data_IF_802925567905
#
_entry.id   IF_802925567905
#
_cell.length_a   1.000
_cell.length_b   1.000
_cell.length_c   1.000
_cell.angle_alpha   90.00
_cell.angle_beta   90.00
_cell.angle_gamma   90.00
#
_symmetry.space_group_name_H-M   'P 1'
#
loop_
_entity.id
_entity.type
_entity.pdbx_description
1 polymer ?
#
# COMPACT_ATOMS: atom_id res chain seq x y z
N UNK A 1 -2.63 -4.81 -14.95
CA UNK A 1 -2.77 -4.06 -15.69
C UNK A 1 -1.48 -2.93 -15.76
N UNK A 2 -1.08 -2.57 -16.57
CA UNK A 2 -0.03 -1.44 -16.73
C UNK A 2 -0.36 -0.12 -16.39
N UNK A 3 -1.49 0.17 -15.64
CA UNK A 3 -1.58 1.49 -15.34
C UNK A 3 -2.71 1.32 -13.82
N UNK A 4 -2.90 -0.07 -13.17
CA UNK A 4 -3.18 -0.23 -11.65
C UNK A 4 -2.47 1.01 -10.69
N UNK A 5 -3.28 1.73 -9.93
CA UNK A 5 -2.91 2.14 -8.82
C UNK A 5 -2.71 1.65 -7.55
N UNK A 6 -1.60 1.68 -6.96
CA UNK A 6 -1.40 0.79 -5.67
C UNK A 6 -1.51 1.56 -4.94
N UNK A 7 -1.96 0.77 -3.36
CA UNK A 7 -2.07 1.34 -1.98
C UNK A 7 -1.34 0.78 -1.21
N UNK A 8 -0.37 1.68 -0.10
CA UNK A 8 0.12 0.46 0.84
C UNK A 8 -0.85 -0.23 2.04
N UNK A 9 -0.19 -0.76 2.84
CA UNK A 9 -1.11 -1.60 3.70
C UNK A 9 -0.22 -1.42 5.10
N UNK A 10 -0.54 -1.52 5.82
CA UNK A 10 0.46 -2.08 7.08
C UNK A 10 -0.97 -2.51 8.25
N UNK A 11 -0.36 -3.51 9.11
CA UNK A 11 -1.39 -4.26 9.87
C UNK A 11 -0.09 -5.78 10.72
N UNK A 12 -0.83 -5.71 11.86
CA UNK A 12 0.11 -6.89 12.63
C UNK A 12 -0.92 -8.47 12.70
N UNK A 13 -2.04 -8.15 11.82
CA UNK A 13 -2.96 -9.25 11.36
C UNK A 13 -2.77 -9.86 10.06
N UNK A 14 -2.34 -10.90 10.20
CA UNK A 14 -1.97 -11.52 8.65
C UNK A 14 -3.30 -11.70 7.69
N UNK A 15 -4.01 -12.39 8.14
CA UNK A 15 -5.28 -12.79 7.98
C UNK A 15 -6.40 -11.10 7.80
N UNK A 16 -6.46 -10.37 8.05
CA UNK A 16 -6.94 -8.90 7.55
C UNK A 16 -5.82 -8.37 6.88
N UNK A 17 -4.94 -8.33 6.47
CA UNK A 17 -4.22 -7.84 5.70
C UNK A 17 -4.68 -8.49 4.57
N UNK A 18 -4.85 -9.97 4.65
CA UNK A 18 -4.69 -10.73 3.16
C UNK A 18 -6.23 -10.42 2.69
N UNK A 19 -7.53 -9.52 3.36
CA UNK A 19 -8.57 -9.97 3.23
C UNK A 19 -8.29 -8.42 2.63
N UNK A 20 -8.06 -7.71 3.18
CA UNK A 20 -8.17 -5.83 2.48
C UNK A 20 -7.13 -5.89 1.27
N UNK A 21 -5.99 -6.76 1.00
CA UNK A 21 -5.39 -7.23 0.14
C UNK A 21 -6.17 -7.47 -1.28
N UNK A 22 -7.04 -8.59 -1.00
CA UNK A 22 -7.79 -9.29 -1.65
C UNK A 22 -9.33 -8.28 -2.04
N UNK A 23 -9.93 -7.16 -1.31
CA UNK A 23 -10.61 -6.64 -1.56
C UNK A 23 -10.07 -5.22 -2.34
N UNK A 24 -9.28 -5.04 -2.17
CA UNK A 24 -8.59 -3.84 -2.90
C UNK A 24 -8.33 -4.48 -4.40
N UNK A 25 -7.89 -6.12 -4.23
CA UNK A 25 -7.64 -6.20 -5.89
C UNK A 25 -8.88 -6.46 -6.46
N UNK A 26 -10.30 -6.51 -6.16
CA UNK A 26 -11.32 -6.72 -6.64
C UNK A 26 -12.01 -4.93 -6.64
N UNK A 27 -11.49 -3.71 -6.45
CA UNK A 27 -11.93 -2.99 -6.90
C UNK A 27 -10.40 -1.99 -7.39
N UNK A 28 -9.78 -3.06 -8.12
CA UNK A 28 -8.82 -2.61 -9.27
C UNK A 28 -7.35 -1.84 -8.70
N UNK A 29 -7.27 -2.16 -7.33
CA UNK A 29 -5.77 -1.64 -7.23
C UNK A 29 -4.80 -2.81 -6.82
N UNK A 30 -3.53 -2.91 -7.10
CA UNK A 30 -2.44 -3.23 -6.30
C UNK A 30 -2.20 -2.94 -5.15
N UNK A 31 -1.55 -3.72 -4.17
CA UNK A 31 -1.52 -3.59 -2.66
C UNK A 31 0.00 -3.83 -2.09
N UNK A 32 0.39 -3.29 -1.68
CA UNK A 32 1.65 -3.31 -0.99
C UNK A 32 1.66 -3.12 0.22
N UNK A 33 1.96 -4.28 0.98
CA UNK A 33 2.33 -4.63 2.26
C UNK A 33 3.44 -4.59 2.80
N UNK A 34 3.33 -3.03 3.71
CA UNK A 34 4.78 -2.25 4.52
C UNK A 34 4.89 -3.26 5.51
N UNK A 35 4.46 -4.26 6.50
CA UNK A 35 4.48 -4.96 6.88
C UNK A 35 3.66 -4.32 8.37
N UNK A 36 4.60 -4.51 9.86
CA UNK A 36 4.04 -4.49 10.94
C UNK A 36 2.98 -3.35 10.77
N UNK A 37 1.80 -2.93 11.95
CA UNK A 37 1.11 -1.94 12.35
C UNK A 37 2.29 -0.33 12.52
N UNK A 38 2.76 -0.52 12.70
CA UNK A 38 4.06 0.57 13.36
C UNK A 38 4.40 1.27 11.90
N UNK A 39 4.55 0.30 10.67
CA UNK A 39 5.07 0.84 9.40
C UNK A 39 4.24 1.97 8.45
N UNK A 40 2.67 2.29 9.31
CA UNK A 40 1.63 2.93 8.62
C UNK A 40 1.75 4.39 8.56
N UNK A 41 2.46 4.88 9.41
CA UNK A 41 3.16 6.16 9.20
C UNK A 41 4.22 6.32 8.59
N UNK A 42 4.30 5.68 7.44
CA UNK A 42 5.73 5.66 6.25
C UNK A 42 4.52 6.63 5.22
N UNK A 43 3.20 5.97 5.47
CA UNK A 43 2.15 7.02 4.37
C UNK A 43 1.09 7.76 5.09
N UNK A 44 1.29 8.43 5.96
CA UNK A 44 0.57 9.23 6.35
C UNK A 44 0.70 10.64 6.35
N UNK A 45 0.18 11.58 7.08
CA UNK A 45 0.11 13.06 6.94
C UNK A 45 1.31 13.30 6.95
N UNK A 46 2.19 14.12 6.07
CA UNK A 46 3.65 14.97 6.73
C UNK A 46 4.73 13.65 6.05
N UNK A 47 4.29 12.59 5.24
CA UNK A 47 5.25 12.03 4.01
C UNK A 47 4.97 11.73 2.85
N UNK A 48 6.00 11.54 2.48
CA UNK A 48 6.56 11.57 0.59
C UNK A 48 5.13 10.91 0.04
N UNK A 49 4.91 9.91 0.22
CA UNK A 49 3.39 8.98 0.14
C UNK A 49 1.97 9.65 0.09
N UNK A 50 1.96 10.20 0.77
CA UNK A 50 0.83 10.84 1.59
C UNK A 50 -0.26 11.90 0.40
N UNK A 51 -0.97 11.19 -0.16
CA UNK A 51 -2.43 12.12 -1.08
C UNK A 51 -1.99 11.92 -2.56
N UNK A 52 -0.52 10.87 -3.12
CA UNK A 52 0.14 10.62 -4.55
C UNK A 52 -0.54 9.61 -4.89
N UNK A 53 -0.52 9.85 -5.97
CA UNK A 53 -1.18 8.84 -6.59
C UNK A 53 0.17 7.85 -7.60
N UNK A 54 0.65 6.50 -7.37
CA UNK A 54 1.12 5.67 -7.74
C UNK A 54 0.62 4.25 -8.42
N UNK A 55 1.88 3.30 -9.16
CA UNK A 55 1.56 2.12 -9.52
C UNK A 55 2.43 1.76 -8.56
N UNK A 56 2.90 0.23 -8.64
CA UNK A 56 3.42 -0.65 -7.50
C UNK A 56 4.84 -0.53 -7.30
N UNK A 57 5.47 0.05 -9.00
CA UNK A 57 7.09 -0.25 -8.64
C UNK A 57 7.21 1.14 -8.14
N UNK A 58 6.80 2.64 -8.34
CA UNK A 58 6.90 3.90 -8.05
C UNK A 58 6.21 4.02 -6.51
N UNK A 59 5.64 3.03 -5.75
CA UNK A 59 5.42 2.83 -4.45
C UNK A 59 6.03 2.59 -3.49
N UNK A 60 6.66 1.48 -4.29
CA UNK A 60 7.74 1.09 -3.49
C UNK A 60 9.12 1.56 -3.67
N UNK A 61 9.57 2.66 -4.65
CA UNK A 61 10.66 3.22 -4.46
C UNK A 61 10.12 4.49 -3.51
N UNK A 62 9.12 5.43 -3.42
CA UNK A 62 8.78 6.02 -2.76
C UNK A 62 8.70 5.82 -0.90
N UNK A 63 8.80 4.31 -0.55
CA UNK A 63 8.24 3.90 0.56
C UNK A 63 9.84 3.39 0.23
N UNK A 64 10.98 3.58 0.08
CA UNK A 64 12.49 2.69 0.23
C UNK A 64 12.70 1.43 -0.11
N UNK A 65 11.85 0.83 -1.00
CA UNK A 65 11.90 -0.45 -1.61
C UNK A 65 12.22 -0.62 -2.98
#
# INVERSE_FOLDING_TARGET
MPDRRALPIAGDDTESKQRVSTLLDQFGFDTFDAGSLAQGGLFERGTVPYCIRYALPALKLALGH
#
